data_IF_035121681988
#
_entry.id   IF_035121681988
#
_cell.length_a   1.000
_cell.length_b   1.000
_cell.length_c   1.000
_cell.angle_alpha   90.00
_cell.angle_beta   90.00
_cell.angle_gamma   90.00
#
_symmetry.space_group_name_H-M   'P 1'
#
loop_
_entity.id
_entity.type
_entity.pdbx_description
1 polymer ?
#
# COMPACT_ATOMS: atom_id res chain seq x y z
N UNK A 1 3.43 2.83 -17.35
CA UNK A 1 2.73 2.87 -16.06
C UNK A 1 1.57 3.58 -16.04
N UNK A 2 2.65 5.00 -15.68
CA UNK A 2 2.05 6.49 -15.60
C UNK A 2 0.87 6.83 -16.11
N UNK A 3 1.06 6.95 -18.14
CA UNK A 3 0.15 7.21 -18.47
C UNK A 3 -1.44 6.47 -18.32
N UNK A 4 -1.50 5.08 -18.05
CA UNK A 4 -2.25 4.09 -17.96
C UNK A 4 -2.50 4.21 -16.48
N UNK A 5 -2.19 4.27 -15.55
CA UNK A 5 -2.50 4.41 -14.29
C UNK A 5 -3.46 6.01 -14.01
N UNK A 6 -2.55 6.83 -14.52
CA UNK A 6 -3.64 8.51 -15.43
C UNK A 6 -5.09 8.42 -15.51
N UNK A 7 -4.86 7.71 -16.62
CA UNK A 7 -6.31 7.65 -17.76
C UNK A 7 -7.14 6.28 -16.83
N UNK A 8 -6.42 5.42 -16.14
CA UNK A 8 -7.43 4.69 -15.28
C UNK A 8 -8.16 5.55 -14.02
N UNK A 9 -7.57 6.83 -13.31
CA UNK A 9 -8.33 7.02 -12.31
C UNK A 9 -9.12 8.19 -12.86
N UNK A 10 -8.85 8.70 -14.10
CA UNK A 10 -9.64 9.81 -14.85
C UNK A 10 -10.57 8.98 -15.06
N UNK A 11 -10.66 7.55 -15.54
CA UNK A 11 -11.95 6.85 -15.80
C UNK A 11 -13.04 6.95 -14.86
N UNK A 12 -12.11 6.28 -13.62
CA UNK A 12 -12.72 5.69 -12.42
C UNK A 12 -13.71 6.76 -11.35
N UNK A 13 -13.09 8.06 -12.16
CA UNK A 13 -13.69 9.46 -11.20
C UNK A 13 -14.69 9.87 -11.76
N UNK A 14 -14.88 9.76 -13.28
CA UNK A 14 -15.97 10.55 -14.19
C UNK A 14 -17.30 9.24 -14.52
N UNK A 15 -16.56 8.08 -14.18
CA UNK A 15 -17.95 7.20 -14.40
C UNK A 15 -18.75 7.32 -13.17
N UNK A 16 -20.32 7.80 -13.19
CA UNK A 16 -21.51 7.88 -12.68
C UNK A 16 -21.89 6.73 -12.17
N UNK A 17 -21.47 5.44 -13.36
CA UNK A 17 -22.44 4.32 -12.37
C UNK A 17 -21.22 3.22 -13.57
N UNK A 18 -21.16 2.53 -12.51
CA UNK A 18 -20.32 1.12 -12.82
C UNK A 18 -21.29 -0.31 -13.41
N UNK A 19 -21.07 -0.50 -14.24
CA UNK A 19 -21.44 -2.10 -14.44
C UNK A 19 -20.61 -3.11 -13.63
N UNK A 20 -21.11 -4.22 -13.22
CA UNK A 20 -19.73 -5.42 -12.92
C UNK A 20 -18.29 -5.55 -13.92
N UNK A 21 -19.01 -5.63 -15.26
CA UNK A 21 -17.50 -5.56 -15.91
C UNK A 21 -16.82 -4.60 -16.02
N UNK A 22 -17.21 -3.38 -15.71
CA UNK A 22 -16.02 -2.17 -15.97
C UNK A 22 -15.46 -2.10 -14.30
N UNK A 23 -16.37 -2.71 -13.50
CA UNK A 23 -15.24 -3.15 -12.07
C UNK A 23 -14.19 -4.26 -12.58
N UNK A 24 -14.77 -5.00 -12.81
CA UNK A 24 -14.17 -5.80 -12.90
C UNK A 24 -12.62 -5.81 -14.43
N UNK A 25 -12.93 -5.14 -15.13
CA UNK A 25 -11.82 -4.39 -16.32
C UNK A 25 -11.06 -3.59 -15.57
N UNK A 26 -11.10 -2.64 -14.69
CA UNK A 26 -10.77 -1.60 -13.73
C UNK A 26 -10.03 -1.80 -12.68
N UNK A 27 -10.14 -3.74 -12.04
CA UNK A 27 -9.77 -4.18 -11.22
C UNK A 27 -8.55 -4.97 -11.98
N UNK A 28 -8.43 -5.57 -12.91
CA UNK A 28 -7.73 -6.61 -13.24
C UNK A 28 -5.99 -5.34 -14.35
N UNK A 29 -7.00 -4.29 -14.76
CA UNK A 29 -5.61 -3.05 -14.88
C UNK A 29 -5.30 -2.70 -13.84
N UNK A 30 -5.92 -2.49 -12.56
CA UNK A 30 -4.98 -1.95 -11.66
C UNK A 30 -4.39 -2.99 -11.11
N UNK A 31 -4.53 -3.89 -11.05
CA UNK A 31 -4.18 -5.75 -10.91
C UNK A 31 -2.67 -5.31 -11.71
N UNK A 32 -2.60 -5.83 -13.06
CA UNK A 32 -1.68 -5.80 -13.64
C UNK A 32 -0.89 -4.41 -13.13
N UNK A 33 -1.15 -3.12 -13.24
CA UNK A 33 -0.30 -1.88 -12.68
C UNK A 33 0.53 -2.39 -11.68
N UNK A 34 -0.40 -2.85 -10.58
CA UNK A 34 0.35 -3.31 -9.52
C UNK A 34 1.61 -4.21 -9.62
N UNK A 35 0.87 -5.67 -10.29
CA UNK A 35 2.04 -6.10 -10.42
C UNK A 35 3.27 -5.86 -11.40
N UNK A 36 3.16 -4.93 -12.17
CA UNK A 36 3.99 -4.29 -12.83
C UNK A 36 5.58 -3.74 -11.97
N UNK A 37 4.36 -2.84 -11.55
CA UNK A 37 5.06 -1.97 -10.34
C UNK A 37 5.95 -2.53 -9.36
N UNK A 38 5.28 -3.74 -8.91
CA UNK A 38 5.73 -4.55 -7.82
C UNK A 38 7.06 -5.17 -8.22
N UNK A 39 7.52 -5.09 -9.62
CA UNK A 39 8.80 -6.28 -10.31
C UNK A 39 9.71 -5.20 -10.37
N UNK A 40 9.42 -3.58 -10.21
CA UNK A 40 10.28 -2.59 -10.69
C UNK A 40 11.85 -2.57 -10.01
N UNK A 41 12.93 -1.78 -10.06
CA UNK A 41 14.25 -1.35 -8.70
C UNK A 41 14.34 -0.19 -9.43
N UNK A 42 14.83 0.47 -7.98
CA UNK A 42 15.53 1.73 -8.33
C UNK A 42 14.65 2.78 -8.35
N UNK A 43 15.12 3.62 -9.63
CA UNK A 43 14.91 4.35 -10.20
C UNK A 43 13.88 4.21 -11.50
N UNK A 44 13.19 3.02 -11.74
CA UNK A 44 12.68 2.32 -12.43
C UNK A 44 11.06 2.54 -11.99
N UNK A 45 10.95 2.34 -10.53
CA UNK A 45 9.21 2.75 -10.02
C UNK A 45 9.07 3.79 -10.62
N UNK A 46 7.67 3.75 -11.19
CA UNK A 46 6.99 5.06 -12.02
C UNK A 46 7.03 5.87 -10.75
N UNK A 47 7.07 5.17 -9.40
CA UNK A 47 6.39 6.56 -8.17
C UNK A 47 7.79 7.57 -7.65
N UNK A 48 9.22 6.73 -8.35
CA UNK A 48 10.25 7.90 -8.64
C UNK A 48 10.10 8.76 -9.32
N UNK A 49 9.90 8.84 -10.43
CA UNK A 49 9.56 10.01 -11.61
C UNK A 49 8.51 10.80 -11.49
N UNK A 50 7.27 10.42 -11.40
CA UNK A 50 6.20 10.94 -10.50
C UNK A 50 5.68 10.59 -9.41
N UNK A 51 5.66 12.07 -8.85
CA UNK A 51 4.93 12.08 -7.22
C UNK A 51 3.24 11.72 -6.88
N UNK A 52 2.44 12.02 -8.08
CA UNK A 52 1.13 11.61 -8.08
C UNK A 52 0.99 10.32 -8.86
N UNK A 53 1.87 9.33 -8.87
CA UNK A 53 1.50 7.89 -9.49
C UNK A 53 1.12 7.35 -8.54
N UNK A 54 1.60 6.94 -7.39
CA UNK A 54 0.94 6.59 -6.17
C UNK A 54 -0.11 6.58 -6.08
N UNK A 55 -0.62 8.13 -5.86
CA UNK A 55 -1.64 8.78 -5.30
C UNK A 55 -2.76 8.33 -6.89
N UNK A 56 -2.69 8.05 -7.51
CA UNK A 56 -3.75 7.87 -8.93
C UNK A 56 -3.69 6.25 -8.76
N UNK A 57 -2.96 5.70 -8.19
CA UNK A 57 -2.86 3.82 -8.19
C UNK A 57 -4.25 4.05 -6.81
N UNK A 58 -3.92 4.26 -5.70
CA UNK A 58 -4.69 4.55 -4.77
C UNK A 58 -6.13 5.17 -4.76
N UNK A 59 -6.12 5.99 -4.87
CA UNK A 59 -7.48 6.83 -5.62
C UNK A 59 -8.62 5.90 -6.89
N UNK A 60 -7.86 5.21 -7.48
CA UNK A 60 -8.26 3.78 -8.66
C UNK A 60 -8.84 3.20 -7.59
N UNK A 61 -8.03 2.36 -6.91
CA UNK A 61 -8.33 1.07 -5.17
C UNK A 61 -9.24 1.61 -4.67
N UNK A 62 -9.31 2.81 -4.09
CA UNK A 62 -10.40 3.26 -3.26
C UNK A 62 -11.75 3.46 -3.98
N UNK A 63 -11.87 3.70 -5.35
CA UNK A 63 -12.89 3.98 -5.98
C UNK A 63 -13.33 2.37 -5.78
N UNK A 64 -12.15 1.53 -6.64
CA UNK A 64 -13.10 0.37 -6.18
C UNK A 64 -13.85 -0.52 -5.31
N UNK A 65 -12.96 0.01 -4.13
CA UNK A 65 -13.47 -0.99 -2.79
C UNK A 65 -14.89 0.10 -2.36
N UNK A 66 -15.29 0.49 -2.59
CA UNK A 66 -16.17 1.82 -2.34
C UNK A 66 -17.43 0.85 -1.86
N UNK A 67 -18.00 1.29 -0.78
CA UNK A 67 -19.15 0.10 -0.46
C UNK A 67 -20.37 0.04 -1.55
N UNK A 68 -20.57 1.05 -2.28
CA UNK A 68 -21.27 0.94 -3.68
C UNK A 68 -21.49 -0.03 -4.43
N UNK A 69 -20.19 -0.68 -4.44
CA UNK A 69 -19.59 -1.61 -5.84
C UNK A 69 -19.64 -3.16 -4.87
N UNK A 70 -20.34 -3.51 -3.32
CA UNK A 70 -20.32 -4.60 -3.11
C UNK A 70 -20.98 -5.30 -3.85
N UNK A 71 -21.72 -5.25 -4.42
CA UNK A 71 -22.45 -6.23 -5.18
C UNK A 71 -21.92 -6.80 -5.99
N UNK A 72 -20.89 -6.19 -6.96
CA UNK A 72 -20.27 -6.32 -8.44
C UNK A 72 -19.15 -7.07 -7.38
N UNK A 73 -18.72 -6.85 -6.68
CA UNK A 73 -17.47 -7.74 -5.99
C UNK A 73 -18.19 -8.67 -5.68
N UNK A 74 -19.08 -9.13 -5.03
CA UNK A 74 -19.64 -10.45 -4.75
C UNK A 74 -19.70 -11.71 -5.55
N UNK A 75 -20.39 -10.54 -6.67
CA UNK A 75 -20.19 -11.48 -8.10
C UNK A 75 -18.80 -11.95 -8.82
N UNK A 76 -17.97 -10.91 -8.64
CA UNK A 76 -16.49 -11.29 -9.46
C UNK A 76 -15.65 -12.56 -8.37
N UNK A 77 -15.80 -12.42 -7.18
CA UNK A 77 -15.43 -13.54 -6.54
C UNK A 77 -16.06 -14.42 -6.44
N UNK A 78 -16.96 -14.75 -7.43
CA UNK A 78 -17.05 -16.05 -7.90
C UNK A 78 -16.44 -16.64 -9.03
N UNK A 79 -15.53 -15.77 -9.54
CA UNK A 79 -14.93 -16.33 -10.66
C UNK A 79 -13.45 -15.65 -10.46
N UNK A 80 -12.44 -14.99 -9.36
CA UNK A 80 -11.76 -14.59 -9.58
C UNK A 80 -11.50 -14.39 -7.93
N UNK A 81 -10.24 -13.58 -7.98
CA UNK A 81 -9.57 -13.57 -6.47
C UNK A 81 -10.14 -12.53 -5.67
N UNK A 82 -11.46 -11.18 -6.32
CA UNK A 82 -11.99 -10.29 -5.71
C UNK A 82 -10.66 -9.28 -5.25
N UNK A 83 -11.34 -8.68 -4.41
CA UNK A 83 -11.05 -7.79 -3.33
C UNK A 83 -9.69 -8.09 -2.46
N UNK A 84 -10.13 -9.44 -1.90
CA UNK A 84 -7.99 -10.11 -1.55
C UNK A 84 -7.39 -9.92 -2.60
N UNK A 85 -7.15 -10.57 -3.42
CA UNK A 85 -6.48 -9.81 -4.75
C UNK A 85 -5.48 -8.79 -4.97
N UNK A 86 -6.86 -7.72 -4.74
CA UNK A 86 -6.47 -5.99 -5.06
C UNK A 86 -5.27 -5.95 -3.98
N UNK A 87 -5.85 -6.25 -2.68
CA UNK A 87 -5.53 -5.94 -1.32
C UNK A 87 -3.68 -6.29 -1.43
N UNK A 88 -3.79 -7.97 -2.17
CA UNK A 88 -2.35 -8.64 -1.89
C UNK A 88 -1.28 -7.63 -2.79
N UNK A 89 -1.93 -6.87 -4.19
CA UNK A 89 -1.11 -6.59 -4.97
C UNK A 89 -0.80 -5.25 -4.30
N UNK A 90 -1.58 -4.38 -3.57
CA UNK A 90 -1.04 -3.35 -2.85
C UNK A 90 -0.59 -3.49 -1.88
N UNK A 91 -0.01 -4.98 -0.96
CA UNK A 91 0.88 -4.97 -0.10
C UNK A 91 2.21 -5.36 -0.82
N UNK A 92 2.40 -6.39 -2.21
CA UNK A 92 3.28 -6.40 -2.79
C UNK A 92 3.64 -4.80 -3.67
N UNK A 93 3.39 -3.86 -4.00
CA UNK A 93 3.57 -2.74 -4.25
C UNK A 93 3.95 -1.75 -3.10
N UNK A 94 3.66 -2.02 -2.20
CA UNK A 94 3.71 -1.17 -0.77
C UNK A 94 5.31 -1.50 -0.11
N UNK A 95 5.63 -2.78 -0.27
CA UNK A 95 7.15 -3.63 0.17
C UNK A 95 7.93 -3.44 -0.97
N UNK A 96 7.62 -3.04 -2.25
CA UNK A 96 8.33 -2.69 -2.79
C UNK A 96 8.83 -1.51 -3.09
N UNK A 97 7.84 -0.62 -2.57
CA UNK A 97 8.38 0.90 -2.16
C UNK A 97 8.95 0.90 -1.11
N UNK A 98 9.06 0.04 -0.17
CA UNK A 98 9.38 0.80 1.12
C UNK A 98 11.09 -0.09 1.11
N UNK A 99 11.11 -1.17 0.24
CA UNK A 99 12.31 -1.50 -0.06
C UNK A 99 13.39 -0.65 -1.11
N UNK A 100 12.86 -0.12 -1.83
CA UNK A 100 13.08 0.85 -2.90
C UNK A 100 13.81 2.37 -2.28
N UNK A 101 12.96 3.01 -1.28
CA UNK A 101 13.20 3.92 -0.55
C UNK A 101 14.74 4.19 -0.35
N UNK A 102 15.45 2.99 0.29
CA UNK A 102 16.70 3.28 0.52
C UNK A 102 17.64 2.80 -1.06
N UNK A 103 17.14 3.04 -1.95
CA UNK A 103 17.93 3.05 -3.03
C UNK A 103 17.51 4.11 -4.25
N UNK A 104 16.50 4.98 -3.85
CA UNK A 104 16.24 6.46 -4.23
C UNK A 104 16.07 7.28 -3.48
N UNK A 105 15.56 8.14 -3.77
CA UNK A 105 15.02 9.77 -3.40
C UNK A 105 13.66 9.77 -2.70
N UNK A 106 12.48 8.18 -2.20
CA UNK A 106 11.34 8.50 -2.06
C UNK A 106 11.65 8.63 -0.68
N UNK A 107 10.89 9.85 -0.26
CA UNK A 107 10.88 10.27 1.44
C UNK A 107 9.84 9.52 2.05
N UNK A 108 9.95 9.22 3.29
CA UNK A 108 8.61 8.91 3.91
C UNK A 108 6.88 9.63 3.44
N UNK A 109 6.09 8.97 3.14
CA UNK A 109 5.12 9.39 2.83
C UNK A 109 3.70 8.70 3.44
N UNK A 110 2.58 9.49 3.78
CA UNK A 110 1.23 8.67 3.84
C UNK A 110 0.03 9.22 2.94
N UNK A 111 -0.58 8.30 2.15
CA UNK A 111 -1.40 8.78 1.27
C UNK A 111 -2.88 8.01 1.73
N UNK A 112 -3.60 9.01 1.78
CA UNK A 112 -5.05 9.15 2.52
C UNK A 112 -5.83 9.32 1.01
N UNK A 113 -7.19 7.88 1.02
CA UNK A 113 -8.29 8.04 0.34
C UNK A 113 -9.40 7.48 0.72
N UNK A 114 -10.88 7.13 0.56
CA UNK A 114 -11.67 7.23 1.41
C UNK A 114 -11.38 5.95 1.61
N UNK A 115 -11.07 4.96 1.06
CA UNK A 115 -11.14 3.49 1.40
C UNK A 115 -10.03 2.81 1.66
N UNK A 116 -8.63 3.78 1.15
CA UNK A 116 -7.30 2.90 1.52
C UNK A 116 -6.24 4.03 2.26
N UNK A 117 -5.57 3.63 3.31
CA UNK A 117 -4.56 4.56 3.78
C UNK A 117 -3.41 3.94 3.41
N UNK A 118 -2.63 4.27 2.52
CA UNK A 118 -1.08 3.70 2.66
C UNK A 118 -0.42 4.43 3.54
N UNK A 119 1.01 4.07 4.08
CA UNK A 119 1.96 4.54 4.79
C UNK A 119 3.70 3.63 4.51
N UNK A 120 3.81 4.86 4.36
CA UNK A 120 5.24 3.98 4.00
C UNK A 120 6.52 5.07 5.02
N UNK A 121 7.24 4.45 6.25
CA UNK A 121 7.79 4.67 6.64
C UNK A 121 9.45 4.43 6.95
N UNK A 122 10.18 5.25 7.69
CA UNK A 122 11.10 4.76 7.92
C UNK A 122 11.27 4.55 9.40
N UNK A 123 11.87 3.73 10.00
CA UNK A 123 12.26 3.45 11.34
C UNK A 123 13.43 2.83 11.65
N UNK A 124 14.24 4.17 12.30
CA UNK A 124 15.37 3.71 13.13
C UNK A 124 15.35 2.59 13.78
N UNK A 125 16.51 1.65 13.69
CA UNK A 125 16.29 0.19 14.30
C UNK A 125 17.27 0.67 15.68
N UNK A 126 18.05 1.50 16.36
CA UNK A 126 18.83 2.10 16.95
C UNK A 126 17.86 3.01 17.91
N UNK A 127 18.10 2.36 19.22
CA UNK A 127 17.20 3.33 20.15
C UNK A 127 15.65 3.37 19.84
N UNK A 128 15.00 2.49 19.21
CA UNK A 128 13.45 2.06 19.12
C UNK A 128 12.61 2.18 20.27
N UNK A 129 11.57 3.09 20.47
CA UNK A 129 10.83 3.83 21.40
C UNK A 129 9.70 3.04 21.12
N UNK A 130 9.33 2.28 20.04
CA UNK A 130 7.91 1.49 19.33
C UNK A 130 7.52 2.95 18.81
N UNK A 131 6.43 2.76 17.90
CA UNK A 131 5.22 3.43 17.05
C UNK A 131 4.34 3.28 16.97
N UNK A 132 3.34 4.22 16.67
CA UNK A 132 1.92 4.21 15.99
C UNK A 132 1.87 4.51 14.75
N UNK A 133 1.49 3.68 13.63
CA UNK A 133 1.56 4.15 12.83
C UNK A 133 -0.06 3.70 12.36
N UNK A 134 -1.09 4.58 10.81
CA UNK A 134 0.10 5.71 10.11
C UNK A 134 0.27 6.82 11.51
N UNK A 135 1.42 7.81 11.14
CA UNK A 135 1.23 8.90 11.94
C UNK A 135 0.19 9.97 11.98
N UNK A 136 -0.81 9.83 12.08
CA UNK A 136 -2.19 10.87 11.56
C UNK A 136 -2.06 12.37 11.91
N UNK A 137 -1.15 12.05 13.10
CA UNK A 137 -1.11 13.67 13.88
C UNK A 137 -0.29 14.54 13.42
N UNK A 138 0.88 14.00 12.28
CA UNK A 138 1.54 14.50 11.12
C UNK A 138 1.05 14.87 10.10
N UNK A 139 -0.12 14.58 9.78
CA UNK A 139 -0.87 15.08 8.23
C UNK A 139 -1.20 16.62 7.94
N UNK A 140 -0.46 16.64 6.93
CA UNK A 140 -1.17 18.36 6.57
C UNK A 140 -2.58 18.02 5.90
N UNK A 141 -3.36 18.96 6.36
CA UNK A 141 -5.03 19.31 5.60
C UNK A 141 -5.76 18.24 5.83
N UNK A 142 -6.79 17.95 5.45
CA UNK A 142 -7.52 17.13 5.93
C UNK A 142 -7.51 15.40 6.68
N UNK A 143 -7.94 15.65 7.52
CA UNK A 143 -7.82 14.01 8.17
C UNK A 143 -8.98 13.10 7.78
N UNK A 144 -8.56 11.99 7.78
CA UNK A 144 -9.12 10.80 7.64
C UNK A 144 -10.76 10.58 9.16
N UNK A 145 -12.11 10.21 8.25
CA UNK A 145 -13.06 10.11 9.21
C UNK A 145 -13.01 9.24 10.16
N UNK A 146 -11.42 8.28 9.86
CA UNK A 146 -11.18 7.33 11.05
C UNK A 146 -9.45 7.26 11.15
N UNK A 147 -9.44 7.44 12.52
CA UNK A 147 -8.22 7.82 12.79
C UNK A 147 -7.89 6.56 14.07
N UNK A 148 -8.93 5.86 14.41
CA UNK A 148 -8.68 4.78 15.59
C UNK A 148 -7.94 3.72 14.33
N UNK A 149 -8.27 3.40 13.47
CA UNK A 149 -7.57 2.18 12.77
C UNK A 149 -5.91 2.91 13.12
N UNK A 150 -5.12 2.09 13.92
CA UNK A 150 -3.70 2.24 13.90
C UNK A 150 -3.12 0.78 14.19
N UNK A 151 -1.74 0.43 13.88
CA UNK A 151 -0.76 -0.21 14.31
C UNK A 151 0.37 0.12 15.47
N UNK A 152 0.43 -0.45 16.54
CA UNK A 152 0.94 -0.43 17.18
C UNK A 152 2.23 -1.41 17.50
N UNK A 153 3.73 -0.62 17.13
CA UNK A 153 4.73 -1.15 17.09
C UNK A 153 5.70 -1.34 18.04
N UNK A 154 5.56 -2.27 19.09
CA UNK A 154 6.34 -1.93 20.43
C UNK A 154 7.86 -1.73 20.26
N UNK A 155 8.63 -1.41 21.63
CA UNK A 155 9.71 -1.19 21.46
C UNK A 155 10.59 -2.56 21.05
N UNK A 156 10.37 -3.80 21.58
CA UNK A 156 10.66 -5.11 21.18
C UNK A 156 10.85 -5.52 20.05
N UNK A 157 10.00 -5.12 19.35
CA UNK A 157 9.62 -5.60 17.54
C UNK A 157 11.31 -5.81 16.88
N UNK A 158 12.28 -4.88 17.07
CA UNK A 158 13.47 -5.13 16.67
C UNK A 158 14.89 -5.79 17.40
N UNK A 159 14.25 -6.08 19.00
CA UNK A 159 15.30 -7.06 19.71
C UNK A 159 14.87 -8.75 19.25
N UNK A 160 16.23 -9.11 18.74
CA UNK A 160 16.24 -10.44 18.70
C UNK A 160 15.62 -11.61 20.07
N UNK A 161 14.93 -12.31 19.54
CA UNK A 161 14.01 -13.10 20.53
C UNK A 161 15.31 -13.66 21.58
N UNK A 162 15.02 -13.42 23.18
CA UNK A 162 15.88 -13.65 23.52
C UNK A 162 15.70 -15.46 23.34
N UNK A 163 16.59 -16.44 23.00
CA UNK A 163 16.55 -17.68 23.30
C UNK A 163 17.79 -18.68 22.50
N UNK A 164 18.65 -18.37 22.14
CA UNK A 164 20.02 -19.23 21.90
C UNK A 164 21.44 -18.15 22.46
N UNK A 165 21.45 -18.69 23.76
CA UNK A 165 22.56 -18.69 24.22
C UNK A 165 23.63 -19.58 23.48
N UNK A 166 24.78 -19.66 22.78
CA UNK A 166 25.44 -20.54 22.53
C UNK A 166 26.42 -20.72 23.80
N UNK A 167 26.14 -22.10 24.00
CA UNK A 167 26.82 -22.05 25.34
C UNK A 167 28.53 -23.01 24.53
N UNK A 168 29.29 -21.89 24.56
CA UNK A 168 30.39 -22.63 24.07
C UNK A 168 31.04 -22.88 25.43
N UNK A 169 30.68 -24.20 26.34
CA UNK A 169 31.80 -24.33 27.24
C UNK A 169 33.09 -24.41 26.84
N UNK A 170 33.75 -23.78 27.93
CA UNK A 170 35.15 -23.62 28.36
C UNK A 170 35.86 -25.42 28.44
N UNK A 171 36.38 -25.61 27.49
CA UNK A 171 37.23 -26.87 27.65
C UNK A 171 38.71 -26.32 27.94
N UNK A 172 39.01 -27.31 29.12
CA UNK A 172 40.81 -26.99 29.50
C UNK A 172 42.11 -27.37 28.34
#
# INVERSE_FOLDING_TARGET
SQRVALQLRNATQNTESFFGSDVKVAFQLLAQLLKHESNQEGFGLAATQDVHFTENLLKVGSALLDNSKKHHWELIQQTEGGTAQVLRHFEDYASTLAQNMRKTYLNPFTIITPNIVISVVRLEKMNFAGAKLPHYETLRGEKPADIETTVILPESIFKAPEGKQSSVASAK
#
